data_IF_993299204282
#
_entry.id   IF_993299204282
#
_cell.length_a   1.000
_cell.length_b   1.000
_cell.length_c   1.000
_cell.angle_alpha   90.00
_cell.angle_beta   90.00
_cell.angle_gamma   90.00
#
_symmetry.space_group_name_H-M   'P 1'
#
loop_
_entity.id
_entity.type
_entity.pdbx_description
1 polymer ?
#
# COMPACT_ATOMS: atom_id res chain seq x y z
N UNK A 1 25.33 -4.89 22.36
CA UNK A 1 25.60 -5.48 23.05
C UNK A 1 26.73 -5.06 23.95
N UNK A 2 26.50 -4.61 25.55
CA UNK A 2 28.04 -4.07 25.68
C UNK A 2 28.34 -4.52 27.29
N UNK A 3 27.06 -5.31 27.43
CA UNK A 3 26.81 -5.85 28.88
C UNK A 3 26.03 -7.59 29.02
N UNK A 4 26.84 -8.45 28.50
CA UNK A 4 26.14 -9.60 27.60
C UNK A 4 25.63 -10.86 28.90
N UNK A 5 25.89 -10.55 29.96
CA UNK A 5 25.59 -11.15 31.48
C UNK A 5 25.43 -10.92 32.45
N UNK A 6 24.64 -9.51 32.03
CA UNK A 6 23.37 -8.83 33.39
C UNK A 6 22.56 -9.50 33.30
N UNK A 7 22.09 -9.35 34.50
CA UNK A 7 21.12 -9.91 35.39
C UNK A 7 19.68 -9.26 34.89
N UNK A 8 19.76 -7.81 34.23
CA UNK A 8 18.98 -7.27 33.90
C UNK A 8 18.44 -7.61 32.35
N UNK A 9 19.25 -8.24 31.87
CA UNK A 9 19.25 -8.58 29.99
C UNK A 9 17.82 -9.03 29.76
N UNK A 10 16.95 -10.02 30.97
CA UNK A 10 15.68 -10.39 30.26
C UNK A 10 14.72 -9.18 30.54
N UNK A 11 14.76 -8.39 31.29
CA UNK A 11 13.86 -7.05 31.80
C UNK A 11 14.14 -5.79 30.43
N UNK A 12 15.36 -5.88 30.49
CA UNK A 12 15.96 -5.07 28.85
C UNK A 12 14.81 -5.37 28.03
N UNK A 13 15.44 -6.63 27.79
CA UNK A 13 14.34 -6.88 26.34
C UNK A 13 13.36 -7.03 26.42
N UNK A 14 12.13 -6.91 27.73
CA UNK A 14 11.18 -7.02 27.95
C UNK A 14 10.75 -5.61 27.35
N UNK A 15 11.07 -4.23 27.53
CA UNK A 15 10.90 -3.24 27.70
C UNK A 15 10.81 -2.92 26.41
N UNK A 16 12.38 -3.46 25.92
CA UNK A 16 12.65 -2.97 24.07
C UNK A 16 11.67 -3.75 23.18
N UNK A 17 11.13 -5.12 23.54
CA UNK A 17 10.11 -5.45 22.70
C UNK A 17 8.62 -4.69 22.99
N UNK A 18 8.55 -4.24 24.27
CA UNK A 18 6.79 -3.61 24.32
C UNK A 18 7.43 -2.20 23.36
N UNK A 19 8.26 -1.83 24.06
CA UNK A 19 8.56 -0.13 22.77
C UNK A 19 7.99 -0.28 21.45
N UNK A 20 9.04 -1.50 21.03
CA UNK A 20 9.25 -1.63 19.79
C UNK A 20 7.75 -2.08 18.80
N UNK A 21 7.07 -2.54 19.78
CA UNK A 21 5.47 -3.10 19.76
C UNK A 21 4.84 -1.62 19.45
N UNK A 22 4.68 -0.81 20.49
CA UNK A 22 4.08 0.48 20.17
C UNK A 22 4.42 0.92 19.63
N UNK A 23 6.01 1.16 18.71
CA UNK A 23 6.26 2.13 17.73
C UNK A 23 5.60 1.51 16.51
N UNK A 24 5.77 0.03 16.17
CA UNK A 24 5.00 -0.61 15.15
C UNK A 24 3.43 0.20 14.93
N UNK A 25 2.93 -0.78 15.87
CA UNK A 25 1.19 0.06 16.31
C UNK A 25 1.32 1.62 15.52
N UNK A 26 2.03 2.35 16.23
CA UNK A 26 1.66 3.84 16.19
C UNK A 26 1.89 4.32 14.50
N UNK A 27 2.76 3.75 14.03
CA UNK A 27 3.23 3.90 12.98
C UNK A 27 2.12 3.29 11.54
N UNK A 28 1.90 2.18 11.84
CA UNK A 28 0.57 1.37 11.38
C UNK A 28 -0.70 1.86 11.13
N UNK A 29 -1.36 2.63 12.74
CA UNK A 29 -2.54 3.66 12.86
C UNK A 29 -2.11 4.84 12.18
N UNK A 30 -1.11 5.54 12.25
CA UNK A 30 -0.56 6.51 11.25
C UNK A 30 -1.12 6.12 9.37
N UNK A 31 -0.43 5.51 9.02
CA UNK A 31 -0.75 5.05 7.50
C UNK A 31 -2.23 4.68 7.54
N UNK A 32 -3.17 4.23 8.43
CA UNK A 32 -4.52 3.99 8.56
C UNK A 32 -5.39 5.38 8.35
N UNK A 33 -4.70 6.20 9.03
CA UNK A 33 -5.02 7.27 9.31
C UNK A 33 -5.39 8.19 7.94
N UNK A 34 -4.07 8.37 7.44
CA UNK A 34 -3.91 9.11 6.10
C UNK A 34 -4.77 8.35 5.41
N UNK A 35 -5.10 6.75 5.01
CA UNK A 35 -6.28 5.95 4.05
C UNK A 35 -7.29 6.43 4.59
N UNK A 36 -7.87 6.84 6.04
CA UNK A 36 -9.07 7.40 5.81
C UNK A 36 -9.38 8.56 5.67
N UNK A 37 -8.69 9.53 5.64
CA UNK A 37 -8.88 10.57 5.13
C UNK A 37 -8.61 10.84 3.60
N UNK A 38 -8.13 9.87 2.89
CA UNK A 38 -7.86 10.43 1.19
C UNK A 38 -9.25 10.57 0.85
N UNK A 39 -10.43 10.03 1.11
CA UNK A 39 -11.85 10.61 0.52
C UNK A 39 -11.69 12.30 0.68
N UNK A 40 -11.10 13.01 1.75
CA UNK A 40 -11.30 14.18 1.87
C UNK A 40 -9.87 15.10 0.94
N UNK A 41 -8.93 14.39 0.87
CA UNK A 41 -7.93 14.76 0.42
C UNK A 41 -7.06 13.94 -0.12
N UNK A 42 -7.32 13.35 -1.24
CA UNK A 42 -6.46 12.68 -2.67
C UNK A 42 -4.90 12.90 -2.25
N UNK A 43 -4.40 13.65 -1.70
CA UNK A 43 -3.18 13.30 -1.25
C UNK A 43 -2.90 12.70 -0.62
N UNK A 44 -3.56 11.81 0.19
CA UNK A 44 -3.27 11.29 1.43
C UNK A 44 -3.31 10.15 0.82
N UNK A 45 -3.80 9.43 -0.34
CA UNK A 45 -3.29 8.22 -0.40
C UNK A 45 -1.92 7.77 -1.22
N UNK A 46 -1.32 8.98 -1.11
CA UNK A 46 -0.03 8.92 -1.55
C UNK A 46 1.03 8.81 -0.46
N UNK A 47 0.41 9.48 0.86
CA UNK A 47 1.13 9.38 1.91
C UNK A 47 0.94 8.30 3.00
N UNK A 48 -0.58 7.75 2.63
CA UNK A 48 -0.81 6.35 3.23
C UNK A 48 0.10 5.45 2.37
N UNK A 49 -0.05 5.06 1.09
CA UNK A 49 0.89 4.13 0.51
C UNK A 49 2.48 4.43 0.90
N UNK A 50 3.08 5.64 1.10
CA UNK A 50 4.33 5.55 1.80
C UNK A 50 4.09 5.59 2.83
N UNK A 51 3.36 6.09 3.98
CA UNK A 51 3.56 5.07 5.61
C UNK A 51 3.48 4.14 5.59
N UNK A 52 3.10 3.12 5.27
CA UNK A 52 2.77 1.66 4.79
C UNK A 52 4.32 0.93 4.55
N UNK A 53 4.54 1.74 3.12
CA UNK A 53 6.15 1.20 2.86
C UNK A 53 6.73 1.35 3.86
N UNK A 54 7.22 2.40 4.78
CA UNK A 54 7.98 2.86 5.27
C UNK A 54 7.70 1.97 6.74
N UNK A 55 6.56 1.19 6.94
CA UNK A 55 6.48 0.32 8.39
C UNK A 55 6.66 -1.35 8.15
N UNK A 56 6.43 -1.05 6.33
CA UNK A 56 6.90 -2.45 6.47
C UNK A 56 8.57 -2.60 6.01
N UNK A 57 9.08 -1.62 5.72
CA UNK A 57 10.57 -1.68 5.51
C UNK A 57 11.53 -1.92 7.14
N UNK A 58 10.91 -0.60 8.09
CA UNK A 58 11.53 -0.77 9.46
C UNK A 58 11.23 -1.51 10.05
N UNK A 59 10.16 -2.45 9.93
CA UNK A 59 9.79 -3.54 10.76
C UNK A 59 9.28 -4.50 9.99
N UNK A 60 10.09 -5.28 9.40
CA UNK A 60 9.99 -6.26 8.65
C UNK A 60 9.14 -7.95 8.87
N UNK A 61 9.35 -8.07 10.09
CA UNK A 61 8.99 -8.95 11.08
C UNK A 61 7.65 -8.45 12.01
N UNK A 62 6.91 -7.38 11.68
CA UNK A 62 5.75 -6.83 12.45
C UNK A 62 4.42 -7.48 12.50
N UNK A 63 4.22 -7.52 13.77
CA UNK A 63 3.07 -8.33 13.79
C UNK A 63 1.49 -7.87 12.65
N UNK A 64 1.72 -6.32 12.54
CA UNK A 64 0.99 -6.01 11.47
C UNK A 64 0.88 -6.00 10.26
N UNK A 65 2.18 -7.12 9.81
CA UNK A 65 2.70 -6.98 8.29
C UNK A 65 1.94 -7.04 6.66
N UNK A 66 0.85 -8.10 7.74
CA UNK A 66 -0.31 -9.03 6.82
C UNK A 66 -1.18 -7.75 6.50
N UNK A 67 -2.05 -7.24 7.11
CA UNK A 67 -2.96 -6.08 7.35
C UNK A 67 -2.20 -4.77 6.66
N UNK A 68 -0.89 -4.61 7.00
CA UNK A 68 -0.49 -3.10 6.35
C UNK A 68 -0.20 -3.32 4.87
N UNK A 69 0.22 -4.75 4.33
CA UNK A 69 0.53 -5.04 3.12
C UNK A 69 -1.30 -4.58 2.08
N UNK A 70 -2.19 -5.39 2.98
CA UNK A 70 -3.62 -4.87 2.19
C UNK A 70 -4.07 -3.63 2.13
N UNK A 71 -3.83 -2.52 3.31
CA UNK A 71 -3.94 -1.50 3.43
C UNK A 71 -3.07 -0.83 2.66
N UNK A 72 -1.93 -1.03 1.98
CA UNK A 72 -0.91 -0.54 1.22
C UNK A 72 -1.50 -0.73 -0.34
N UNK A 73 -2.02 -2.22 -0.58
CA UNK A 73 -2.60 -2.16 -1.64
C UNK A 73 -4.32 -1.24 -1.90
N UNK A 74 -4.81 -1.60 -0.92
CA UNK A 74 -5.85 -0.83 -0.80
C UNK A 74 -5.81 0.88 -1.31
N UNK A 75 -5.13 1.20 -0.36
CA UNK A 75 -4.77 2.74 -0.91
C UNK A 75 -4.21 2.81 -2.24
N UNK A 76 -3.82 2.14 -3.00
CA UNK A 76 -2.90 1.87 -4.48
C UNK A 76 -4.41 1.93 -5.48
N UNK A 77 -4.85 1.13 -4.71
CA UNK A 77 -6.28 0.76 -5.83
C UNK A 77 -7.00 1.69 -6.03
N UNK A 78 -7.65 2.35 -4.61
CA UNK A 78 -9.01 3.24 -4.38
C UNK A 78 -8.29 4.88 -4.62
N UNK A 79 -6.83 4.89 -4.76
CA UNK A 79 -5.74 5.78 -5.85
C UNK A 79 -6.43 5.97 -7.32
N UNK A 80 -6.45 4.11 -7.97
CA UNK A 80 -6.43 4.30 -9.23
C UNK A 80 -7.96 5.12 -9.75
N UNK A 81 -8.95 4.52 -8.94
CA UNK A 81 -10.09 4.80 -8.93
C UNK A 81 -10.70 6.22 -8.65
N UNK A 82 -9.62 6.91 -8.20
CA UNK A 82 -9.89 8.50 -8.32
C UNK A 82 -8.52 9.50 -9.24
N UNK A 83 -8.41 8.77 -10.34
CA UNK A 83 -7.07 9.22 -11.11
C UNK A 83 -7.59 9.06 -12.72
N UNK A 84 -7.22 10.24 -12.98
CA UNK A 84 -7.75 10.57 -14.85
C UNK A 84 -7.21 9.51 -15.50
N UNK A 85 -7.43 9.38 -16.74
CA UNK A 85 -6.97 8.22 -17.66
C UNK A 85 -5.64 7.80 -17.98
N UNK A 86 -4.75 9.30 -17.69
CA UNK A 86 -3.40 9.35 -18.32
C UNK A 86 -2.33 9.19 -17.09
N UNK A 87 -3.20 8.82 -15.75
CA UNK A 87 -2.32 8.80 -14.60
C UNK A 87 -2.64 7.23 -14.20
N UNK A 88 -3.72 6.87 -14.62
CA UNK A 88 -3.75 5.06 -14.25
C UNK A 88 -3.12 4.64 -14.40
N UNK A 89 -2.28 4.07 -15.93
CA UNK A 89 -1.21 3.28 -15.67
C UNK A 89 -0.28 3.24 -14.81
N UNK A 90 0.36 4.11 -14.40
CA UNK A 90 1.54 4.15 -13.61
C UNK A 90 1.41 3.59 -12.14
N UNK A 91 0.18 3.65 -11.63
CA UNK A 91 -0.86 3.73 -10.65
C UNK A 91 -1.63 2.35 -10.47
N UNK A 92 -1.65 1.50 -11.29
CA UNK A 92 -1.80 0.54 -11.48
C UNK A 92 -0.95 -0.55 -11.38
N UNK A 93 0.19 -0.32 -12.16
CA UNK A 93 1.38 -0.98 -12.00
C UNK A 93 1.60 -1.21 -10.06
N UNK A 94 1.44 0.45 -9.75
CA UNK A 94 1.76 -0.08 -8.87
C UNK A 94 0.46 -0.81 -7.79
N UNK A 95 -0.52 -0.51 -7.83
CA UNK A 95 -1.39 -1.08 -7.28
C UNK A 95 -1.61 -2.99 -7.75
N UNK A 96 -1.23 -3.29 -8.74
CA UNK A 96 -0.49 -4.71 -8.94
C UNK A 96 0.46 -5.60 -8.17
N UNK A 97 1.70 -4.68 -8.34
CA UNK A 97 2.71 -5.02 -7.54
C UNK A 97 2.46 -5.04 -5.82
N UNK A 98 1.60 -3.90 -5.09
CA UNK A 98 1.32 -4.36 -4.07
C UNK A 98 0.29 -5.48 -3.77
N UNK A 99 -0.51 -6.11 -4.81
CA UNK A 99 -1.06 -7.27 -5.09
C UNK A 99 -0.74 -8.60 -4.85
N UNK A 100 0.49 -8.47 -5.48
CA UNK A 100 1.65 -9.13 -5.98
C UNK A 100 2.39 -9.63 -4.65
N UNK A 101 2.84 -8.50 -3.67
CA UNK A 101 3.89 -8.57 -2.90
C UNK A 101 3.09 -9.27 -1.88
N UNK A 102 1.74 -8.64 -1.73
CA UNK A 102 0.56 -9.51 -0.72
C UNK A 102 0.10 -10.69 -0.42
N UNK A 103 0.06 -11.23 -1.82
CA UNK A 103 -0.28 -12.94 -2.22
C UNK A 103 1.14 -13.32 -1.74
N UNK A 104 2.44 -13.08 -2.14
CA UNK A 104 3.70 -13.76 -2.32
C UNK A 104 3.69 -14.12 -0.36
N UNK A 105 3.82 -12.91 -0.08
CA UNK A 105 3.92 -12.75 1.50
C UNK A 105 3.35 -13.76 1.94
N UNK A 106 1.90 -13.68 2.11
CA UNK A 106 0.63 -14.40 2.67
C UNK A 106 -0.51 -14.82 1.34
N UNK A 107 0.06 -15.99 1.47
CA UNK A 107 -1.00 -16.80 -0.04
C UNK A 107 -2.50 -17.13 0.74
N UNK A 108 -2.75 -17.47 1.92
CA UNK A 108 -3.77 -17.49 2.84
C UNK A 108 -4.33 -16.34 3.66
N UNK A 109 -4.04 -15.18 3.16
CA UNK A 109 -4.80 -13.93 3.86
C UNK A 109 -5.88 -14.02 3.74
N UNK A 110 -7.07 -13.90 5.39
CA UNK A 110 -7.70 -13.17 5.16
C UNK A 110 -7.96 -12.21 4.42
N UNK A 111 -7.46 -11.61 4.06
CA UNK A 111 -7.75 -10.35 2.62
C UNK A 111 -7.74 -10.83 1.45
N UNK A 112 -7.64 -11.91 1.19
CA UNK A 112 -6.94 -12.29 -0.36
C UNK A 112 -8.48 -12.37 -1.30
N UNK A 113 -9.50 -12.40 -0.44
CA UNK A 113 -10.76 -12.44 -1.60
C UNK A 113 -11.19 -10.89 -1.82
N UNK A 114 -10.52 -9.82 -1.01
CA UNK A 114 -11.20 -8.96 -1.30
C UNK A 114 -9.91 -8.48 -2.31
N UNK A 115 -8.62 -8.52 -2.14
CA UNK A 115 -7.59 -8.13 -3.11
C UNK A 115 -7.68 -8.49 -4.05
N UNK A 116 -8.25 -10.15 -4.26
CA UNK A 116 -8.87 -10.85 -6.06
C UNK A 116 -9.65 -9.75 -6.13
N UNK A 117 -10.84 -9.42 -5.63
CA UNK A 117 -11.52 -8.33 -6.15
C UNK A 117 -11.06 -6.92 -6.64
N UNK A 118 -10.21 -6.57 -6.04
CA UNK A 118 -9.33 -5.28 -6.01
C UNK A 118 -8.68 -5.28 -7.85
N UNK A 119 -8.07 -6.63 -7.58
CA UNK A 119 -6.93 -7.53 -9.02
C UNK A 119 -7.32 -7.27 -9.88
N UNK A 120 -8.96 -7.42 -9.95
CA UNK A 120 -10.23 -7.89 -11.25
C UNK A 120 -10.92 -6.38 -11.22
N UNK A 121 -11.14 -5.48 -10.88
CA UNK A 121 -10.92 -3.84 -10.70
C UNK A 121 -9.56 -3.58 -11.72
N UNK A 122 -8.72 -3.49 -10.99
CA UNK A 122 -7.74 -2.95 -11.77
C UNK A 122 -7.21 -3.28 -13.35
N UNK A 123 -7.56 -4.64 -13.55
CA UNK A 123 -7.38 -5.27 -15.06
C UNK A 123 -8.28 -4.10 -15.86
N UNK A 124 -9.83 -4.38 -15.53
CA UNK A 124 -10.45 -3.49 -16.56
C UNK A 124 -10.37 -2.16 -16.04
N UNK A 125 -9.87 -1.54 -15.54
CA UNK A 125 -9.56 -0.02 -15.48
C UNK A 125 -8.38 0.17 -16.33
N UNK A 126 -7.14 -0.88 -16.45
CA UNK A 126 -6.56 -1.02 -17.70
C UNK A 126 -6.61 -0.60 -18.89
N UNK A 127 -7.63 -1.81 -18.92
CA UNK A 127 -7.92 -1.81 -20.36
C UNK A 127 -8.76 -0.36 -20.91
N UNK A 128 -9.40 -0.07 -20.26
CA UNK A 128 -10.47 1.43 -19.84
C UNK A 128 -9.33 2.26 -20.46
N UNK A 129 -8.51 2.47 -19.26
CA UNK A 129 -7.44 3.41 -19.52
C UNK A 129 -6.74 3.58 -21.02
N UNK A 130 -6.50 2.40 -21.59
CA UNK A 130 -5.45 2.45 -22.84
C UNK A 130 -6.18 2.78 -23.94
N UNK A 131 -7.33 2.11 -23.84
CA UNK A 131 -8.67 2.64 -24.93
C UNK A 131 -8.79 4.12 -25.05
N UNK A 132 -8.91 5.32 -23.66
CA UNK A 132 -8.99 6.21 -23.71
C UNK A 132 -7.78 6.73 -24.05
N UNK A 133 -6.87 6.73 -23.49
CA UNK A 133 -5.71 7.35 -24.07
C UNK A 133 -5.17 6.89 -25.91
N UNK A 134 -5.99 5.67 -26.01
CA UNK A 134 -5.40 5.64 -27.87
C UNK A 134 -6.45 6.52 -28.12
N UNK A 135 -7.82 6.72 -28.22
CA UNK A 135 -8.80 7.78 -28.64
C UNK A 135 -8.46 9.18 -28.32
N UNK A 136 -7.79 10.06 -27.51
CA UNK A 136 -7.04 11.10 -27.31
C UNK A 136 -6.35 11.34 -28.37
N UNK A 137 -5.10 10.63 -28.28
CA UNK A 137 -4.14 10.26 -29.66
C UNK A 137 -4.09 10.63 -30.86
N UNK A 138 -5.81 9.78 -31.37
CA UNK A 138 -6.40 9.84 -32.49
C UNK A 138 -6.68 11.18 -32.95
N UNK A 139 -7.68 11.47 -32.03
CA UNK A 139 -8.11 13.01 -31.43
C UNK A 139 -7.55 14.43 -31.78
N UNK A 140 -6.06 13.96 -31.15
CA UNK A 140 -5.00 14.89 -31.26
C UNK A 140 -4.28 14.99 -32.67
N UNK A 141 -4.71 14.01 -33.38
CA UNK A 141 -3.86 13.58 -34.64
C UNK A 141 -4.56 14.10 -35.62
N UNK A 142 -5.82 14.67 -35.73
CA UNK A 142 -6.61 14.71 -36.40
C UNK A 142 -6.88 16.26 -36.58
N UNK A 143 -6.77 17.01 -35.56
CA UNK A 143 -6.93 18.84 -35.25
C UNK A 143 -5.19 19.07 -35.44
N UNK A 144 -4.21 18.68 -36.54
CA UNK A 144 -2.91 18.72 -36.73
C UNK A 144 -2.89 19.01 -38.14
N UNK A 145 -4.09 18.14 -38.50
CA UNK A 145 -4.60 18.80 -40.27
C UNK A 145 -5.18 20.21 -40.46
#
# INVERSE_FOLDING_TARGET
NEYPDSDKLPEANKHYKELRYKLQKKYFEIAKTYYRTAGYDLRNYKAAIQAFDNLLSDYLGSEFKEEALYYRLKSAHDFVLKSTYRRKPARISDAIEAYDKLKRNFPASKFMEEANKMLATLKIESKESEDLIAKQKEFENSQKI
#
